data_IF_316438055949
#
_entry.id   IF_316438055949
#
_cell.length_a   1.000
_cell.length_b   1.000
_cell.length_c   1.000
_cell.angle_alpha   90.00
_cell.angle_beta   90.00
_cell.angle_gamma   90.00
#
_symmetry.space_group_name_H-M   'P 1'
#
loop_
_entity.id
_entity.type
_entity.pdbx_description
1 polymer ?
#
# COMPACT_ATOMS: atom_id res chain seq x y z
N UNK A 1 24.09 27.07 -22.42
CA UNK A 1 24.05 26.62 -20.94
C UNK A 1 23.39 25.22 -21.33
N UNK A 2 24.55 23.61 -21.53
CA UNK A 2 24.26 22.53 -20.97
C UNK A 2 23.40 22.59 -20.08
N UNK A 3 22.08 21.99 -20.77
CA UNK A 3 21.51 21.06 -19.09
C UNK A 3 22.46 19.67 -19.08
N UNK A 4 22.88 19.99 -17.40
CA UNK A 4 22.98 18.74 -16.59
C UNK A 4 22.08 17.59 -16.95
N UNK A 5 23.04 16.61 -17.46
CA UNK A 5 22.46 15.42 -17.75
C UNK A 5 22.19 14.71 -16.60
N UNK A 6 21.59 15.37 -15.74
CA UNK A 6 21.29 14.80 -14.63
C UNK A 6 20.79 12.80 -14.44
N UNK A 7 21.55 12.21 -14.56
CA UNK A 7 21.36 11.03 -14.61
C UNK A 7 20.03 10.27 -14.14
N UNK A 8 19.50 9.57 -14.83
CA UNK A 8 17.79 9.46 -14.23
C UNK A 8 18.57 8.50 -13.22
N UNK A 9 18.07 8.73 -12.22
CA UNK A 9 17.71 7.59 -10.74
C UNK A 9 17.51 6.29 -11.28
N UNK A 10 18.07 4.75 -11.47
CA UNK A 10 17.83 3.32 -11.43
C UNK A 10 17.33 2.70 -10.13
N UNK A 11 17.08 2.01 -9.87
CA UNK A 11 16.72 1.08 -8.64
C UNK A 11 16.59 -0.67 -9.17
N UNK A 12 17.72 -1.47 -9.11
CA UNK A 12 17.40 -2.38 -9.74
C UNK A 12 16.60 -3.70 -8.55
N UNK A 13 15.84 -3.96 -8.34
CA UNK A 13 15.09 -5.14 -7.21
C UNK A 13 14.97 -6.59 -7.31
N UNK A 14 16.20 -6.66 -6.59
CA UNK A 14 17.04 -7.88 -6.32
C UNK A 14 16.77 -8.74 -5.24
N UNK A 15 16.82 -10.25 -5.39
CA UNK A 15 16.28 -10.84 -4.59
C UNK A 15 15.34 -12.08 -5.29
N UNK A 16 15.16 -13.13 -4.62
CA UNK A 16 14.51 -14.38 -4.72
C UNK A 16 13.22 -14.50 -5.41
N UNK A 17 12.95 -15.34 -6.10
CA UNK A 17 11.67 -15.53 -6.94
C UNK A 17 11.03 -15.68 -5.64
N UNK A 18 9.32 -14.75 -6.30
CA UNK A 18 8.28 -15.08 -5.13
C UNK A 18 8.58 -14.30 -3.51
N UNK A 19 9.90 -13.86 -3.17
CA UNK A 19 9.96 -13.45 -2.12
C UNK A 19 9.24 -12.02 -1.76
N UNK A 20 8.28 -11.39 -2.76
CA UNK A 20 7.51 -9.89 -2.74
C UNK A 20 8.66 -8.66 -3.31
N UNK A 21 9.22 -9.09 -4.61
CA UNK A 21 9.65 -8.65 -5.38
C UNK A 21 8.98 -7.48 -5.82
N UNK A 22 7.90 -8.23 -6.53
CA UNK A 22 6.56 -7.84 -7.46
C UNK A 22 5.76 -7.12 -6.65
N UNK A 23 5.41 -7.02 -5.87
CA UNK A 23 4.67 -6.28 -4.61
C UNK A 23 5.35 -4.94 -3.89
N UNK A 24 6.88 -5.03 -3.98
CA UNK A 24 7.45 -3.86 -3.40
C UNK A 24 7.90 -3.00 -4.93
N UNK A 25 8.10 -3.50 -5.78
CA UNK A 25 8.38 -2.94 -7.52
C UNK A 25 7.04 -2.31 -7.41
N UNK A 26 5.41 -2.64 -7.51
CA UNK A 26 4.04 -1.87 -7.50
C UNK A 26 4.26 -0.96 -6.18
N UNK A 27 4.46 -1.56 -5.18
CA UNK A 27 3.97 -0.05 -3.86
C UNK A 27 5.14 1.07 -4.37
N UNK A 28 6.37 0.54 -4.90
CA UNK A 28 7.39 1.97 -5.27
C UNK A 28 6.93 3.01 -6.55
N UNK A 29 5.98 1.98 -7.36
CA UNK A 29 5.63 2.71 -8.61
C UNK A 29 4.46 3.23 -8.54
N UNK A 30 3.63 2.51 -7.36
CA UNK A 30 1.86 2.71 -7.31
C UNK A 30 1.44 4.29 -7.18
N UNK A 31 1.58 4.85 -8.66
CA UNK A 31 0.85 6.08 -8.63
C UNK A 31 0.60 6.48 -10.17
N UNK A 32 -0.41 5.46 -10.47
CA UNK A 32 -0.50 5.67 -11.94
C UNK A 32 -1.62 6.72 -12.68
N UNK A 33 -0.98 7.96 -12.29
CA UNK A 33 -1.41 9.25 -13.23
C UNK A 33 0.57 9.41 -13.27
N UNK A 34 0.90 9.12 -12.67
CA UNK A 34 2.82 9.19 -13.32
C UNK A 34 2.45 7.93 -14.63
N UNK A 35 3.07 8.45 -15.61
CA UNK A 35 2.68 7.25 -16.75
C UNK A 35 3.78 6.31 -16.56
N UNK A 36 3.73 5.39 -16.12
CA UNK A 36 4.48 4.11 -16.14
C UNK A 36 4.69 3.35 -17.31
N UNK A 37 5.42 3.41 -17.88
CA UNK A 37 5.20 2.86 -19.04
C UNK A 37 6.79 1.62 -18.71
N UNK A 38 6.00 0.37 -19.55
CA UNK A 38 7.17 -0.24 -19.61
C UNK A 38 8.13 -0.44 -20.47
N UNK A 39 9.52 -0.13 -20.43
CA UNK A 39 9.98 -0.14 -22.21
C UNK A 39 10.42 -1.56 -22.64
N UNK A 40 10.05 -2.18 -23.47
CA UNK A 40 10.97 -2.97 -23.79
C UNK A 40 11.98 -2.44 -24.25
N UNK A 41 13.47 -2.76 -24.04
CA UNK A 41 14.52 -2.74 -24.44
C UNK A 41 15.28 -3.93 -24.26
N UNK A 42 15.31 -4.16 -25.94
CA UNK A 42 15.54 -5.16 -27.03
C UNK A 42 16.16 -6.43 -25.75
N UNK A 43 16.03 -7.69 -26.43
CA UNK A 43 15.97 -9.33 -26.03
C UNK A 43 16.77 -9.40 -24.70
N UNK A 44 15.49 -10.19 -23.97
CA UNK A 44 15.99 -11.13 -23.08
C UNK A 44 16.54 -10.42 -21.51
N UNK A 45 15.33 -10.38 -20.48
CA UNK A 45 14.54 -10.62 -19.36
C UNK A 45 14.72 -9.85 -18.14
N UNK A 46 15.16 -8.36 -17.98
CA UNK A 46 14.64 -6.99 -16.97
C UNK A 46 13.84 -6.44 -17.84
N UNK A 47 12.29 -6.02 -16.43
CA UNK A 47 11.51 -5.45 -16.95
C UNK A 47 12.03 -4.27 -16.23
N UNK A 48 11.80 -2.72 -17.28
CA UNK A 48 11.88 -1.55 -16.91
C UNK A 48 10.77 -1.15 -16.76
N UNK A 49 10.42 0.02 -15.45
CA UNK A 49 9.17 0.49 -15.61
C UNK A 49 10.05 1.96 -15.17
N UNK A 50 9.12 3.12 -15.97
CA UNK A 50 10.00 4.24 -15.60
C UNK A 50 8.90 5.36 -15.63
N UNK A 51 9.13 5.69 -14.31
CA UNK A 51 8.28 7.03 -13.28
C UNK A 51 8.86 8.41 -14.09
N UNK A 52 7.35 8.48 -15.18
CA UNK A 52 7.63 9.81 -15.30
C UNK A 52 6.28 10.89 -15.46
N UNK A 53 6.50 12.27 -15.45
CA UNK A 53 5.81 13.47 -15.31
C UNK A 53 6.18 14.21 -16.58
N UNK A 54 4.93 14.62 -17.03
CA UNK A 54 5.09 15.53 -18.42
C UNK A 54 5.98 15.11 -19.18
N UNK A 55 6.46 13.53 -19.51
CA UNK A 55 7.32 13.03 -20.65
C UNK A 55 8.67 13.05 -19.99
N UNK A 56 9.31 13.29 -19.27
CA UNK A 56 10.15 13.48 -18.51
C UNK A 56 10.77 12.05 -17.45
N UNK A 57 11.23 11.35 -17.58
CA UNK A 57 11.14 10.07 -16.71
C UNK A 57 12.45 10.83 -15.53
N UNK A 58 11.21 10.70 -14.13
CA UNK A 58 12.00 10.66 -12.82
C UNK A 58 12.99 10.19 -12.29
N UNK A 59 12.50 8.76 -12.46
CA UNK A 59 13.52 7.82 -12.37
C UNK A 59 12.85 6.61 -13.11
N UNK A 60 13.41 5.53 -12.68
CA UNK A 60 13.60 3.86 -13.32
C UNK A 60 13.54 2.98 -11.90
N UNK A 61 12.19 1.91 -12.22
CA UNK A 61 12.50 0.60 -11.48
C UNK A 61 12.97 -0.44 -12.54
N UNK A 62 14.00 -1.49 -12.33
CA UNK A 62 14.33 -2.43 -13.13
C UNK A 62 13.77 -3.64 -12.23
N UNK A 63 12.90 -4.77 -12.59
CA UNK A 63 12.89 -6.22 -12.26
C UNK A 63 13.75 -6.99 -12.74
N UNK A 64 14.74 -7.69 -12.06
CA UNK A 64 15.85 -8.24 -12.12
C UNK A 64 14.98 -9.81 -11.51
N UNK A 65 15.88 -10.54 -12.63
CA UNK A 65 15.60 -12.15 -12.20
C UNK A 65 16.31 -12.68 -10.45
N UNK A 66 16.01 -13.78 -10.04
CA UNK A 66 16.62 -13.84 -8.38
C UNK A 66 18.04 -14.45 -9.15
N UNK A 67 19.37 -14.43 -8.58
CA UNK A 67 20.34 -15.49 -8.19
C UNK A 67 20.01 -17.15 -8.62
N UNK A 68 20.33 -17.53 -9.76
CA UNK A 68 20.26 -18.96 -9.64
C UNK A 68 21.18 -19.52 -9.03
N UNK A 69 22.61 -19.30 -9.49
CA UNK A 69 23.67 -19.80 -9.26
C UNK A 69 25.49 -18.77 -8.62
N UNK A 70 24.34 -18.27 -7.32
CA UNK A 70 25.63 -16.43 -6.54
C UNK A 70 26.73 -17.27 -6.18
N UNK A 71 26.86 -19.05 -5.75
CA UNK A 71 28.31 -19.68 -5.07
C UNK A 71 29.21 -19.44 -6.08
N UNK A 72 28.53 -20.14 -7.20
CA UNK A 72 29.62 -20.37 -8.42
C UNK A 72 30.17 -18.55 -8.96
N UNK A 73 29.06 -18.07 -9.09
CA UNK A 73 29.47 -16.72 -9.80
C UNK A 73 30.65 -15.99 -8.97
N UNK A 74 30.32 -16.12 -7.20
CA UNK A 74 31.23 -15.25 -6.52
C UNK A 74 32.06 -16.04 -6.54
N UNK A 75 32.50 -17.38 -6.61
CA UNK A 75 33.51 -18.47 -7.02
C UNK A 75 34.52 -17.97 -7.70
N UNK A 76 33.53 -17.73 -9.04
CA UNK A 76 34.12 -17.19 -10.16
C UNK A 76 34.88 -15.98 -10.46
N UNK A 77 34.38 -15.07 -9.72
CA UNK A 77 34.85 -13.30 -9.60
C UNK A 77 35.94 -13.50 -8.71
N UNK A 78 36.08 -14.72 -7.59
CA UNK A 78 37.16 -14.70 -6.82
C UNK A 78 38.44 -15.15 -6.85
N UNK A 79 38.60 -16.18 -7.84
CA UNK A 79 39.13 -16.88 -8.54
C UNK A 79 40.57 -15.98 -8.56
N UNK A 80 40.74 -14.85 -8.72
CA UNK A 80 41.82 -13.62 -8.87
C UNK A 80 41.74 -12.68 -7.46
N UNK A 81 42.30 -12.77 -7.11
CA UNK A 81 42.41 -11.69 -5.81
C UNK A 81 42.68 -10.75 -6.07
N UNK A 82 41.77 -9.54 -5.71
CA UNK A 82 41.96 -8.11 -6.51
C UNK A 82 41.70 -6.89 -5.49
N UNK A 83 42.15 -6.09 -5.29
CA UNK A 83 42.10 -5.09 -4.43
C UNK A 83 40.30 -4.89 -4.36
N UNK A 84 39.83 -4.18 -3.54
CA UNK A 84 38.72 -3.25 -3.28
C UNK A 84 38.07 -2.61 -4.25
N UNK A 85 39.13 -2.08 -5.50
CA UNK A 85 39.01 -1.12 -6.09
C UNK A 85 38.35 -1.62 -7.75
N UNK A 86 39.45 -2.73 -7.95
CA UNK A 86 39.12 -4.42 -8.90
C UNK A 86 37.97 -4.65 -8.66
N UNK A 87 37.65 -5.05 -7.84
CA UNK A 87 36.25 -6.13 -7.53
C UNK A 87 35.18 -5.47 -8.65
N UNK A 88 34.85 -4.28 -9.08
CA UNK A 88 33.57 -3.98 -9.98
C UNK A 88 34.15 -4.54 -10.92
N UNK A 89 35.47 -4.58 -11.82
CA UNK A 89 35.57 -5.25 -12.63
C UNK A 89 35.78 -6.37 -12.92
N UNK A 90 36.27 -6.82 -11.87
CA UNK A 90 35.64 -8.64 -11.97
C UNK A 90 34.80 -9.20 -11.98
N UNK A 91 33.23 -8.60 -11.84
CA UNK A 91 32.18 -8.43 -11.74
C UNK A 91 31.76 -8.35 -13.32
N UNK A 92 32.31 -7.07 -13.94
CA UNK A 92 31.78 -6.56 -15.34
C UNK A 92 32.87 -8.11 -16.37
N UNK A 93 33.87 -7.98 -15.98
CA UNK A 93 34.73 -9.36 -16.55
C UNK A 93 33.99 -10.97 -16.92
N UNK A 94 32.82 -11.42 -15.58
CA UNK A 94 32.19 -12.09 -15.36
C UNK A 94 30.89 -12.30 -16.30
N UNK A 95 30.33 -10.54 -16.50
CA UNK A 95 29.41 -10.64 -17.63
C UNK A 95 29.66 -10.82 -18.80
N UNK A 96 30.91 -10.25 -19.21
CA UNK A 96 31.48 -10.29 -20.97
C UNK A 96 31.63 -11.39 -21.05
N UNK A 97 32.83 -12.38 -20.36
CA UNK A 97 32.92 -13.57 -20.53
C UNK A 97 32.42 -14.55 -20.73
N UNK A 98 30.77 -14.73 -20.44
CA UNK A 98 29.83 -15.65 -20.38
C UNK A 98 28.86 -15.15 -21.58
N UNK A 99 28.94 -13.17 -22.20
CA UNK A 99 28.16 -13.16 -22.68
C UNK A 99 27.81 -14.08 -24.17
N UNK A 100 26.74 -14.31 -24.73
CA UNK A 100 25.77 -14.97 -25.72
C UNK A 100 26.24 -16.59 -25.45
N UNK A 101 26.81 -16.85 -23.98
CA UNK A 101 26.52 -18.04 -23.64
C UNK A 101 25.47 -19.14 -22.31
N UNK A 102 25.05 -20.38 -22.34
CA UNK A 102 23.78 -20.95 -21.31
C UNK A 102 24.83 -20.56 -20.13
N UNK A 103 25.69 -19.91 -19.79
CA UNK A 103 26.47 -20.08 -18.74
C UNK A 103 26.00 -18.79 -17.95
N UNK A 104 25.76 -18.54 -16.63
CA UNK A 104 25.42 -17.35 -15.65
C UNK A 104 24.55 -16.24 -16.02
N UNK A 105 23.31 -17.39 -16.68
CA UNK A 105 22.20 -16.27 -17.80
C UNK A 105 21.46 -15.17 -16.60
N UNK A 106 21.32 -15.82 -15.48
CA UNK A 106 20.30 -15.25 -14.70
C UNK A 106 20.90 -13.94 -14.02
N UNK A 107 22.42 -14.36 -13.71
CA UNK A 107 23.40 -13.66 -12.88
C UNK A 107 23.91 -12.17 -13.78
N UNK A 108 23.96 -12.67 -15.10
CA UNK A 108 24.16 -11.69 -16.04
C UNK A 108 23.41 -10.69 -16.19
N UNK A 109 22.12 -10.72 -16.76
CA UNK A 109 20.67 -10.34 -16.56
C UNK A 109 20.66 -9.22 -15.12
N UNK A 110 20.76 -10.00 -14.34
CA UNK A 110 20.54 -9.48 -13.11
C UNK A 110 21.67 -8.30 -12.25
N UNK A 111 22.99 -8.24 -13.37
CA UNK A 111 24.68 -7.78 -12.95
C UNK A 111 24.13 -6.90 -13.74
N UNK A 112 24.06 -6.14 -15.01
CA UNK A 112 24.11 -5.67 -16.19
C UNK A 112 23.08 -4.53 -15.27
N UNK A 113 22.36 -4.14 -15.07
CA UNK A 113 21.26 -2.87 -14.56
C UNK A 113 22.45 -2.22 -14.00
N UNK A 114 22.52 -3.10 -12.50
CA UNK A 114 23.69 -2.68 -11.28
C UNK A 114 25.10 -2.14 -12.10
N UNK A 115 25.81 -2.70 -13.27
CA UNK A 115 26.87 -2.32 -13.68
C UNK A 115 26.91 -0.88 -14.50
N UNK A 116 25.52 -0.78 -15.09
CA UNK A 116 25.13 0.28 -15.51
C UNK A 116 24.84 1.51 -14.42
N UNK A 117 25.16 1.25 -13.03
CA UNK A 117 24.93 2.80 -12.41
C UNK A 117 23.19 2.34 -11.25
N UNK A 118 22.98 1.70 -11.71
CA UNK A 118 21.64 0.43 -10.58
C UNK A 118 21.88 1.08 -9.55
N UNK A 119 21.09 1.62 -8.46
CA UNK A 119 21.32 1.69 -6.94
C UNK A 119 20.26 -0.24 -6.49
N UNK A 120 20.86 -0.72 -5.71
CA UNK A 120 20.10 -2.22 -5.43
C UNK A 120 19.26 -1.99 -4.50
N UNK A 121 18.27 -2.72 -4.60
CA UNK A 121 17.25 -3.04 -3.27
C UNK A 121 16.91 -4.13 -3.29
N UNK A 122 17.18 -4.89 -2.25
CA UNK A 122 17.43 -6.30 -1.82
C UNK A 122 16.33 -7.11 -1.15
N UNK A 123 15.75 -7.56 -1.85
CA UNK A 123 14.33 -7.52 -1.49
C UNK A 123 14.11 -8.96 -0.57
N UNK A 124 14.13 -9.57 0.59
CA UNK A 124 13.94 -10.84 1.29
C UNK A 124 12.37 -10.51 1.70
N UNK A 125 12.09 -11.69 2.39
CA UNK A 125 11.04 -12.40 2.97
C UNK A 125 10.83 -12.76 4.69
N UNK A 126 10.79 -11.68 5.49
CA UNK A 126 10.73 -11.53 6.75
C UNK A 126 9.80 -12.70 7.66
N UNK A 127 8.94 -13.40 6.50
CA UNK A 127 8.47 -14.75 7.18
C UNK A 127 8.61 -15.66 6.73
N UNK A 128 10.13 -15.66 6.21
CA UNK A 128 10.91 -16.76 6.01
C UNK A 128 12.02 -16.83 6.78
N UNK A 129 12.61 -17.97 7.02
CA UNK A 129 13.97 -18.03 7.99
C UNK A 129 14.73 -17.53 6.92
N UNK A 130 16.14 -16.89 7.77
CA UNK A 130 17.35 -16.99 6.99
C UNK A 130 18.65 -17.87 6.85
N UNK A 131 18.88 -18.07 5.83
CA UNK A 131 19.58 -18.91 5.51
C UNK A 131 21.24 -18.46 4.78
N UNK A 132 21.99 -19.44 4.82
CA UNK A 132 23.41 -19.07 4.76
C UNK A 132 23.45 -18.85 2.62
N UNK A 133 23.12 -19.49 2.02
CA UNK A 133 23.32 -18.98 0.68
C UNK A 133 22.59 -17.75 0.50
N UNK A 134 22.25 -17.25 1.17
CA UNK A 134 22.03 -15.49 0.87
C UNK A 134 23.13 -14.65 0.66
N UNK A 135 24.28 -15.32 1.59
CA UNK A 135 25.43 -14.67 2.01
C UNK A 135 26.23 -14.60 0.77
N UNK A 136 26.14 -15.40 -0.57
CA UNK A 136 27.03 -15.98 -1.40
C UNK A 136 26.10 -14.00 -2.59
N UNK A 137 25.13 -13.93 -2.31
CA UNK A 137 24.41 -12.72 -3.71
C UNK A 137 24.36 -11.43 -2.71
N UNK A 138 24.46 -11.81 -1.24
CA UNK A 138 24.53 -10.39 -0.33
C UNK A 138 25.98 -10.04 -1.06
N UNK A 139 27.02 -11.08 -1.29
CA UNK A 139 29.14 -10.52 -1.21
C UNK A 139 28.90 -9.80 -3.07
N UNK A 140 27.99 -10.75 -3.58
CA UNK A 140 28.28 -10.46 -5.21
C UNK A 140 27.93 -9.20 -5.04
N UNK A 141 26.88 -8.85 -4.84
CA UNK A 141 26.14 -7.57 -4.93
C UNK A 141 27.34 -6.63 -4.33
N UNK A 142 27.80 -6.57 -3.73
CA UNK A 142 29.02 -5.52 -2.85
C UNK A 142 29.74 -5.53 -3.77
N UNK A 143 30.50 -6.44 -4.38
CA UNK A 143 31.47 -6.16 -5.33
C UNK A 143 31.13 -5.54 -6.51
N UNK A 144 29.61 -5.33 -6.60
CA UNK A 144 29.75 -4.34 -7.72
C UNK A 144 29.82 -2.84 -7.36
N UNK A 145 29.78 -2.52 -6.14
CA UNK A 145 30.16 -1.16 -5.30
C UNK A 145 28.85 -0.15 -5.11
N UNK A 146 27.98 -0.57 -5.81
CA UNK A 146 26.71 0.76 -5.87
C UNK A 146 25.82 0.63 -4.62
N UNK A 147 25.18 1.26 -4.50
CA UNK A 147 24.60 1.54 -2.97
C UNK A 147 23.54 0.63 -2.85
N UNK A 148 23.17 0.12 -1.81
CA UNK A 148 22.56 -0.97 -1.87
C UNK A 148 21.71 -0.74 -0.44
N UNK A 149 20.33 -0.57 -0.50
CA UNK A 149 19.35 -0.79 0.51
C UNK A 149 18.51 -2.71 0.31
N UNK A 150 18.44 -3.06 1.95
CA UNK A 150 17.75 -4.49 2.17
C UNK A 150 16.55 -3.93 2.38
N UNK A 151 15.72 -4.43 2.17
CA UNK A 151 14.19 -4.57 2.36
C UNK A 151 13.81 -5.85 3.01
N UNK A 152 12.92 -5.93 4.30
CA UNK A 152 12.47 -6.89 4.71
C UNK A 152 11.03 -7.28 4.75
N UNK A 153 10.40 -7.69 3.87
CA UNK A 153 9.03 -8.06 2.95
C UNK A 153 8.77 -8.23 4.13
N UNK A 154 7.56 -7.99 5.20
CA UNK A 154 6.67 -8.47 5.40
C UNK A 154 5.57 -8.65 5.34
N UNK A 155 4.65 -9.67 5.63
CA UNK A 155 3.47 -10.14 5.16
C UNK A 155 2.41 -10.77 6.22
N UNK A 156 3.23 -11.89 7.20
CA UNK A 156 2.33 -12.39 8.47
C UNK A 156 2.96 -11.62 9.05
N UNK A 157 3.54 -12.92 10.27
CA UNK A 157 3.78 -12.76 12.00
C UNK A 157 5.19 -11.50 12.22
N UNK A 158 5.98 -11.57 10.71
CA UNK A 158 7.21 -11.36 11.19
C UNK A 158 8.62 -11.83 12.08
N UNK A 159 8.27 -13.59 11.94
CA UNK A 159 9.10 -13.83 12.95
C UNK A 159 10.27 -13.98 12.80
N UNK A 160 10.98 -13.88 12.15
CA UNK A 160 12.32 -14.12 11.42
C UNK A 160 12.61 -12.29 11.27
N UNK A 161 12.12 -11.73 11.17
CA UNK A 161 12.70 -10.25 11.29
C UNK A 161 13.89 -9.83 11.61
N UNK A 162 13.94 -9.66 12.75
CA UNK A 162 15.45 -10.07 13.62
C UNK A 162 16.48 -10.72 13.32
N UNK A 163 16.25 -11.74 12.90
CA UNK A 163 17.59 -12.70 12.04
C UNK A 163 18.01 -12.11 10.92
N UNK A 164 16.64 -11.63 10.22
CA UNK A 164 17.63 -11.17 8.92
C UNK A 164 18.29 -9.77 8.90
N UNK A 165 17.36 -8.82 9.86
CA UNK A 165 18.09 -7.77 10.53
C UNK A 165 19.61 -7.86 11.24
N UNK A 166 19.90 -8.89 11.58
CA UNK A 166 21.08 -9.01 12.32
C UNK A 166 22.26 -9.81 11.16
N UNK A 167 21.62 -10.59 10.00
CA UNK A 167 22.46 -10.81 8.78
C UNK A 167 22.84 -9.86 8.19
N UNK A 168 21.17 -9.05 7.33
CA UNK A 168 21.67 -7.88 6.74
C UNK A 168 22.35 -6.58 7.09
N UNK A 169 22.49 -6.21 8.37
CA UNK A 169 23.00 -5.22 9.09
C UNK A 169 24.70 -5.84 8.44
N UNK A 170 25.25 -7.01 8.60
CA UNK A 170 26.69 -7.24 8.05
C UNK A 170 26.66 -7.10 6.90
N UNK A 171 26.04 -6.66 5.86
CA UNK A 171 26.12 -6.33 4.29
C UNK A 171 25.98 -5.37 3.81
N UNK A 172 24.66 -4.69 4.28
CA UNK A 172 23.80 -3.47 3.89
C UNK A 172 24.10 -2.10 4.97
N UNK A 173 24.38 -1.12 5.06
CA UNK A 173 24.13 0.44 5.92
C UNK A 173 22.64 0.38 5.96
N UNK A 174 22.00 0.21 4.83
CA UNK A 174 20.84 0.54 5.03
C UNK A 174 19.89 -0.75 5.00
N UNK A 175 18.84 -1.10 6.19
CA UNK A 175 18.16 -2.20 6.29
C UNK A 175 16.96 -1.21 6.68
N UNK A 176 15.60 -2.09 6.38
CA UNK A 176 14.15 -1.45 6.14
C UNK A 176 13.16 -2.77 6.35
N UNK A 177 12.69 -2.64 7.54
CA UNK A 177 10.79 -3.38 7.53
C UNK A 177 10.01 -2.59 6.53
N UNK A 178 9.29 -3.39 5.61
CA UNK A 178 8.17 -2.55 4.54
C UNK A 178 7.37 -3.64 4.46
N UNK A 179 6.20 -2.84 4.63
CA UNK A 179 5.37 -4.09 4.45
C UNK A 179 4.34 -3.77 2.98
N UNK A 180 4.28 -4.65 1.72
CA UNK A 180 4.26 -4.10 0.54
C UNK A 180 2.79 -3.88 0.31
N UNK A 181 1.85 -4.77 1.10
CA UNK A 181 0.34 -4.24 1.45
C UNK A 181 0.04 -3.29 2.15
N UNK A 182 1.01 -2.20 2.57
CA UNK A 182 -0.15 -1.45 3.80
C UNK A 182 0.95 -0.29 3.45
N UNK A 183 1.97 -0.20 2.17
CA UNK A 183 2.90 0.96 2.20
C UNK A 183 2.22 2.18 2.27
N UNK A 184 2.32 3.23 3.11
CA UNK A 184 2.13 4.83 3.15
C UNK A 184 3.38 5.14 2.56
N UNK A 185 2.13 6.71 1.79
CA UNK A 185 2.97 7.95 1.45
C UNK A 185 4.23 7.67 1.67
N UNK A 186 4.15 8.54 2.93
CA UNK A 186 5.14 8.30 3.74
C UNK A 186 6.10 7.69 3.96
N UNK A 187 5.98 6.33 3.79
CA UNK A 187 7.20 5.47 3.52
C UNK A 187 8.25 5.07 2.38
N UNK A 188 7.08 5.04 1.63
CA UNK A 188 7.57 5.42 0.12
C UNK A 188 8.80 6.90 -0.46
N UNK A 189 8.19 7.69 0.63
CA UNK A 189 9.14 9.55 0.37
C UNK A 189 10.13 8.95 1.02
N UNK A 190 10.16 8.82 2.58
CA UNK A 190 10.86 8.32 2.96
C UNK A 190 12.13 7.49 2.15
N UNK A 191 11.73 5.96 1.83
CA UNK A 191 12.99 5.32 0.68
C UNK A 191 13.44 5.90 -0.08
N UNK A 192 12.51 6.47 -0.83
CA UNK A 192 13.02 7.55 -2.04
C UNK A 192 14.12 8.87 -1.89
N UNK A 193 13.72 9.42 -0.54
CA UNK A 193 14.96 10.42 -0.14
C UNK A 193 16.33 9.77 0.43
N UNK A 194 16.00 8.66 0.82
CA UNK A 194 17.66 7.82 1.65
C UNK A 194 18.15 7.53 0.35
N UNK A 195 17.66 7.45 -0.62
CA UNK A 195 18.68 7.20 -2.36
C UNK A 195 19.01 8.69 -2.73
N UNK A 196 17.97 9.91 -2.62
CA UNK A 196 18.82 11.44 -2.77
C UNK A 196 20.12 11.28 -1.53
N UNK A 197 20.28 10.94 -0.41
CA UNK A 197 21.14 10.84 0.47
C UNK A 197 22.41 10.33 0.04
N UNK A 198 22.32 9.08 -0.84
CA UNK A 198 22.97 8.01 -0.47
C UNK A 198 24.30 8.52 -2.34
N UNK A 199 22.79 9.46 -2.97
CA UNK A 199 23.43 8.87 -4.67
C UNK A 199 23.56 10.53 -4.84
N UNK A 200 24.18 11.91 -4.10
CA UNK A 200 24.30 13.59 -4.26
C UNK A 200 23.86 13.83 -6.00
N UNK A 201 24.20 13.14 -7.17
CA UNK A 201 23.53 13.65 -8.10
C UNK A 201 22.30 13.24 -8.23
N UNK A 202 21.69 12.23 -7.82
CA UNK A 202 20.10 11.84 -8.14
C UNK A 202 18.93 12.96 -7.38
N UNK A 203 19.85 13.76 -6.32
CA UNK A 203 18.83 14.37 -5.11
C UNK A 203 17.77 15.53 -5.75
N UNK A 204 18.04 16.22 -7.16
CA UNK A 204 17.53 17.34 -7.69
C UNK A 204 15.97 16.12 -8.28
N UNK A 205 16.67 15.03 -9.10
CA UNK A 205 15.56 14.16 -9.70
C UNK A 205 14.27 13.18 -8.82
N UNK A 206 15.03 13.11 -7.91
CA UNK A 206 14.30 12.77 -6.63
C UNK A 206 13.63 13.58 -6.09
N UNK A 207 13.82 14.70 -5.71
CA UNK A 207 12.98 15.35 -4.49
C UNK A 207 12.02 16.02 -6.32
N UNK A 208 12.02 15.93 -7.39
CA UNK A 208 11.53 16.63 -8.63
C UNK A 208 10.38 15.29 -8.32
N UNK A 209 10.88 14.22 -8.18
CA UNK A 209 9.61 12.76 -8.12
C UNK A 209 9.02 13.31 -6.79
N UNK A 210 9.69 13.38 -5.70
CA UNK A 210 8.79 13.12 -4.43
C UNK A 210 7.56 14.94 -4.22
N UNK A 211 7.70 15.50 -5.06
CA UNK A 211 7.13 16.69 -4.95
C UNK A 211 6.32 16.42 -6.30
N UNK A 212 6.44 15.55 -7.24
CA UNK A 212 5.50 15.60 -8.15
C UNK A 212 4.25 14.47 -7.86
N UNK A 213 5.27 13.40 -7.05
CA UNK A 213 3.74 12.15 -6.50
C UNK A 213 3.26 12.46 -5.48
N UNK A 214 3.51 13.81 -4.28
CA UNK A 214 2.85 14.46 -3.76
C UNK A 214 1.83 14.87 -4.07
N UNK A 215 1.68 15.78 -4.81
CA UNK A 215 1.04 16.76 -5.78
C UNK A 215 -0.22 16.12 -6.40
N UNK A 216 0.25 14.78 -6.87
CA UNK A 216 -1.25 13.62 -7.24
C UNK A 216 -1.54 13.60 -6.49
N UNK A 217 -0.99 12.85 -5.36
CA UNK A 217 -1.98 11.99 -4.18
C UNK A 217 -2.34 13.04 -3.42
N UNK A 218 -2.26 14.33 -3.05
CA UNK A 218 -3.52 15.30 -2.93
C UNK A 218 -4.36 15.99 -3.78
N UNK A 219 -3.71 15.80 -5.18
CA UNK A 219 -5.39 16.23 -6.19
C UNK A 219 -6.44 14.65 -6.20
N UNK A 220 -5.72 13.33 -5.70
CA UNK A 220 -6.64 12.49 -5.68
C UNK A 220 -7.56 12.41 -4.58
N UNK A 221 -7.18 12.85 -3.90
CA UNK A 221 -8.00 12.92 -2.30
C UNK A 221 -8.90 13.83 -2.62
N UNK A 222 -8.30 14.70 -3.22
CA UNK A 222 -9.26 16.09 -3.68
C UNK A 222 -10.70 15.45 -4.44
N UNK A 223 -10.23 14.60 -4.99
CA UNK A 223 -11.38 14.05 -6.27
C UNK A 223 -12.02 13.01 -5.62
N UNK A 224 -11.60 12.41 -4.56
CA UNK A 224 -12.07 11.58 -3.55
C UNK A 224 -12.86 12.03 -2.53
N UNK A 225 -12.92 13.09 -1.85
CA UNK A 225 -13.41 13.88 -1.12
C UNK A 225 -14.78 14.70 -1.68
N UNK A 226 -14.66 14.95 -3.39
CA UNK A 226 -15.84 15.31 -4.35
C UNK A 226 -16.77 14.26 -4.53
N UNK A 227 -16.11 13.42 -4.84
CA UNK A 227 -16.87 11.95 -5.18
C UNK A 227 -18.14 11.14 -3.94
N UNK A 228 -17.21 11.25 -2.42
CA UNK A 228 -17.76 11.11 -1.19
C UNK A 228 -18.99 12.33 -0.71
N UNK A 229 -18.34 13.76 -1.69
CA UNK A 229 -19.54 14.82 -0.94
C UNK A 229 -20.43 14.86 -1.76
N UNK A 230 -20.65 14.65 -3.39
CA UNK A 230 -21.74 14.09 -4.32
C UNK A 230 -22.67 13.42 -4.06
N UNK A 231 -21.75 11.82 -3.54
CA UNK A 231 -22.84 10.82 -2.90
C UNK A 231 -23.64 10.95 -1.88
N UNK A 232 -22.70 11.63 -0.48
CA UNK A 232 -23.85 12.43 0.67
C UNK A 232 -24.73 13.26 0.15
N UNK A 233 -24.39 14.18 -0.84
CA UNK A 233 -25.88 14.91 -1.65
C UNK A 233 -27.11 14.29 -2.13
N UNK A 234 -26.15 13.40 -2.66
CA UNK A 234 -27.26 12.53 -3.55
C UNK A 234 -28.04 11.81 -2.53
N UNK A 235 -27.56 11.04 -1.48
CA UNK A 235 -28.22 10.36 -0.27
C UNK A 235 -29.18 10.97 0.50
N UNK A 236 -28.69 12.12 1.31
CA UNK A 236 -29.57 13.30 1.94
C UNK A 236 -31.01 13.81 1.32
N UNK A 237 -30.78 14.05 -0.21
CA UNK A 237 -31.68 14.78 -0.96
C UNK A 237 -32.56 13.45 -1.48
N UNK A 238 -32.30 12.24 -1.52
CA UNK A 238 -33.21 11.12 -1.93
C UNK A 238 -34.94 10.78 -1.34
N UNK A 239 -35.65 11.20 -1.79
CA UNK A 239 -37.09 11.39 -1.13
C UNK A 239 -38.26 10.62 -2.74
N UNK A 240 -38.75 10.02 -1.97
CA UNK A 240 -40.02 9.02 -2.73
C UNK A 240 -41.38 9.70 -2.02
N UNK A 241 -41.82 9.42 -3.49
CA UNK A 241 -42.78 10.07 -3.19
C UNK A 241 -43.77 9.14 -3.88
N UNK A 242 -45.64 9.45 -2.97
CA UNK A 242 -46.47 7.95 -3.96
C UNK A 242 -47.37 8.48 -3.41
N UNK A 243 -48.73 8.19 -4.08
CA UNK A 243 -50.03 9.08 -3.95
C UNK A 243 -50.88 7.58 -3.53
N UNK A 244 -51.42 7.92 -2.29
CA UNK A 244 -52.23 6.35 -1.88
C UNK A 244 -53.54 6.61 -2.71
N UNK A 245 -54.11 5.26 -3.41
CA UNK A 245 -54.90 5.28 -3.52
C UNK A 245 -56.40 5.10 -2.44
N UNK A 246 -56.18 4.45 -1.86
CA UNK A 246 -56.74 4.08 -0.27
C UNK A 246 -56.20 4.22 0.83
N UNK A 247 -56.54 4.29 2.21
CA UNK A 247 -55.63 4.21 3.44
C UNK A 247 -55.37 2.65 3.64
N UNK A 248 -56.00 1.63 2.89
CA UNK A 248 -55.95 0.44 3.10
C UNK A 248 -54.85 -0.38 2.88
N UNK A 249 -54.03 0.57 1.69
CA UNK A 249 -53.06 0.38 0.94
C UNK A 249 -52.08 0.73 1.55
N UNK A 250 -51.74 1.30 2.75
CA UNK A 250 -50.44 2.28 3.48
C UNK A 250 -49.67 1.29 3.77
N UNK A 251 -50.07 -0.02 4.22
CA UNK A 251 -48.75 -0.62 5.05
C UNK A 251 -47.89 -1.19 3.84
N UNK A 252 -48.59 -1.93 2.98
CA UNK A 252 -48.42 -2.34 1.33
C UNK A 252 -47.22 -1.35 0.66
N UNK A 253 -47.40 -0.24 0.93
CA UNK A 253 -47.28 0.86 -0.22
C UNK A 253 -45.62 1.39 0.46
N UNK A 254 -46.24 1.42 2.01
CA UNK A 254 -44.92 1.74 2.61
C UNK A 254 -43.38 0.89 2.73
N UNK A 255 -43.58 -0.21 2.96
CA UNK A 255 -43.00 -1.71 2.21
C UNK A 255 -42.34 -1.38 1.22
N UNK A 256 -43.03 -1.28 0.32
CA UNK A 256 -42.29 -1.06 -1.22
C UNK A 256 -41.74 0.01 -1.14
N UNK A 257 -42.02 1.07 -0.74
CA UNK A 257 -41.38 2.54 -0.88
C UNK A 257 -40.05 2.06 0.31
N UNK A 258 -39.75 1.50 1.24
CA UNK A 258 -38.95 1.45 2.09
C UNK A 258 -37.94 0.20 1.31
N UNK A 259 -38.10 -0.39 0.56
CA UNK A 259 -37.11 -1.08 -0.16
C UNK A 259 -36.84 -0.52 -1.38
N UNK A 260 -37.16 0.27 -1.79
CA UNK A 260 -37.32 1.31 -2.85
C UNK A 260 -35.86 2.25 -2.26
N UNK A 261 -36.24 2.77 -1.60
CA UNK A 261 -35.20 3.45 -0.99
C UNK A 261 -34.19 3.00 -0.75
N UNK A 262 -33.94 1.96 0.05
CA UNK A 262 -32.74 1.12 0.18
C UNK A 262 -31.94 0.76 -1.18
N UNK A 263 -32.62 -0.03 -2.05
CA UNK A 263 -32.57 -0.02 -3.29
C UNK A 263 -32.00 1.29 -3.71
N UNK A 264 -32.47 1.98 -4.16
CA UNK A 264 -31.56 3.71 -4.33
C UNK A 264 -30.43 3.74 -3.81
N UNK A 265 -30.00 3.93 -2.30
CA UNK A 265 -29.12 4.24 -1.25
C UNK A 265 -28.51 3.60 -1.95
N UNK A 266 -28.39 2.00 -1.93
CA UNK A 266 -27.29 0.79 -2.47
C UNK A 266 -26.87 1.50 -3.90
N UNK A 267 -27.56 2.34 -4.67
CA UNK A 267 -27.04 2.33 -5.98
C UNK A 267 -26.01 3.15 -5.95
N UNK A 268 -26.51 4.63 -5.30
CA UNK A 268 -26.28 5.83 -5.10
C UNK A 268 -24.37 5.18 -4.38
N UNK A 269 -24.78 4.71 -3.39
CA UNK A 269 -23.27 4.00 -2.90
C UNK A 269 -22.47 3.41 -4.02
N UNK A 270 -23.32 2.54 -4.20
CA UNK A 270 -22.27 1.38 -5.64
C UNK A 270 -21.14 2.33 -6.40
N UNK A 271 -22.26 3.42 -7.17
CA UNK A 271 -21.87 4.58 -8.24
C UNK A 271 -20.52 5.28 -7.32
N UNK A 272 -20.76 5.20 -6.04
CA UNK A 272 -19.42 6.24 -5.88
C UNK A 272 -18.25 5.68 -5.25
N UNK A 273 -18.41 4.07 -5.30
CA UNK A 273 -17.02 3.42 -4.68
C UNK A 273 -16.44 2.92 -5.88
N UNK A 274 -17.36 2.72 -7.30
CA UNK A 274 -16.61 2.57 -8.17
C UNK A 274 -15.98 4.06 -9.24
N UNK A 275 -16.44 4.94 -8.87
CA UNK A 275 -15.69 5.87 -9.41
C UNK A 275 -14.19 6.40 -8.17
N UNK A 276 -14.50 6.04 -6.90
CA UNK A 276 -13.17 6.17 -6.57
C UNK A 276 -12.57 4.94 -6.41
N UNK A 277 -12.95 3.87 -7.14
CA UNK A 277 -11.78 2.92 -7.90
C UNK A 277 -11.39 3.31 -8.85
N UNK A 278 -11.97 3.83 -9.77
CA UNK A 278 -11.21 4.57 -10.66
C UNK A 278 -10.46 5.37 -10.70
N UNK A 279 -10.53 6.43 -9.49
CA UNK A 279 -9.62 7.30 -9.02
C UNK A 279 -7.88 6.68 -8.44
N UNK A 280 -8.09 5.40 -8.19
CA UNK A 280 -7.02 4.66 -7.76
C UNK A 280 -6.70 3.58 -8.76
N UNK A 281 -7.40 3.44 -10.25
CA UNK A 281 -6.75 2.76 -10.99
C UNK A 281 -6.40 0.78 -10.68
N UNK A 282 -7.09 0.52 -9.82
CA UNK A 282 -7.75 -0.92 -9.80
C UNK A 282 -7.97 -1.19 -10.71
N UNK A 283 -6.92 -2.40 -11.31
CA UNK A 283 -7.49 -3.11 -12.68
C UNK A 283 -8.82 -3.90 -12.10
N UNK A 284 -9.53 -3.21 -12.41
CA UNK A 284 -11.24 -3.70 -11.86
C UNK A 284 -11.44 -4.85 -12.56
N UNK A 285 -10.93 -5.91 -13.18
CA UNK A 285 -10.91 -7.23 -14.61
C UNK A 285 -11.36 -8.17 -13.11
N UNK A 286 -11.28 -8.16 -11.75
CA UNK A 286 -11.31 -9.08 -10.53
C UNK A 286 -11.77 -8.68 -9.63
N UNK A 287 -12.11 -7.34 -9.59
CA UNK A 287 -13.32 -6.03 -8.90
C UNK A 287 -15.10 -6.75 -9.26
N UNK A 288 -15.17 -7.73 -8.57
CA UNK A 288 -17.11 -7.83 -8.06
C UNK A 288 -17.06 -6.50 -7.20
N UNK A 289 -18.29 -5.91 -7.62
CA UNK A 289 -18.61 -4.87 -6.05
C UNK A 289 -19.93 -6.02 -5.18
N UNK A 290 -20.20 -7.86 -5.88
CA UNK A 290 -20.51 -8.28 -5.08
C UNK A 290 -19.25 -9.32 -4.08
N UNK A 291 -18.05 -8.43 -4.04
CA UNK A 291 -17.56 -9.00 -3.12
C UNK A 291 -18.61 -8.08 -1.91
N UNK A 292 -19.23 -8.34 -1.68
CA UNK A 292 -20.19 -7.81 -0.25
C UNK A 292 -19.24 -8.41 0.65
N UNK A 293 -19.10 -6.76 1.32
CA UNK A 293 -18.69 -6.86 2.54
C UNK A 293 -19.93 -7.50 3.07
N UNK A 294 -19.84 -8.62 3.25
CA UNK A 294 -21.04 -9.58 4.27
C UNK A 294 -21.05 -9.01 5.53
N UNK A 295 -21.07 -7.85 5.93
CA UNK A 295 -21.91 -7.51 7.53
C UNK A 295 -22.77 -8.62 7.15
N UNK A 296 -22.24 -9.74 8.15
CA UNK A 296 -22.99 -10.88 8.41
C UNK A 296 -24.20 -10.46 9.41
N UNK A 297 -24.78 -9.68 8.56
CA UNK A 297 -26.49 -9.26 9.12
C UNK A 297 -27.20 -8.45 8.31
N UNK A 298 -28.13 -9.36 8.12
CA UNK A 298 -29.27 -8.68 7.05
C UNK A 298 -29.77 -7.89 7.85
N UNK A 299 -29.08 -6.97 8.90
CA UNK A 299 -29.98 -5.70 9.44
C UNK A 299 -29.21 -5.12 8.66
N UNK A 300 -30.35 -4.08 8.16
CA UNK A 300 -30.71 -2.62 7.87
C UNK A 300 -29.29 -1.94 8.50
N UNK A 301 -28.83 -0.87 7.85
CA UNK A 301 -28.52 0.65 8.24
C UNK A 301 -29.00 1.60 9.67
N UNK A 302 -29.99 0.65 9.46
CA UNK A 302 -31.40 1.52 10.26
C UNK A 302 -32.00 0.49 10.97
N UNK A 303 -31.38 -0.83 11.36
CA UNK A 303 -31.80 -1.59 12.46
C UNK A 303 -30.76 -0.80 13.64
N UNK A 304 -31.98 -1.21 14.78
CA UNK A 304 -31.29 -0.90 16.09
C UNK A 304 -30.23 -1.35 16.54
N UNK A 305 -29.63 -2.70 16.35
CA UNK A 305 -28.64 -3.07 16.22
C UNK A 305 -27.38 -2.56 15.72
N UNK A 306 -27.41 -2.30 14.86
CA UNK A 306 -26.52 -1.99 14.16
C UNK A 306 -25.86 -0.73 14.49
N UNK A 307 -26.68 0.48 14.92
CA UNK A 307 -26.50 1.05 15.89
C UNK A 307 -25.76 1.51 17.22
N UNK A 308 -26.12 0.23 17.81
CA UNK A 308 -25.67 -0.37 19.68
C UNK A 308 -23.85 -0.57 18.94
N UNK A 309 -23.75 -1.20 17.89
CA UNK A 309 -22.14 -1.22 17.40
C UNK A 309 -21.17 -0.51 17.10
N UNK A 310 -21.90 0.71 16.60
CA UNK A 310 -21.60 2.14 16.23
C UNK A 310 -21.57 2.48 17.51
N UNK A 311 -22.21 2.35 18.64
CA UNK A 311 -21.86 3.52 20.08
C UNK A 311 -22.50 4.43 19.49
N UNK A 312 -24.10 5.03 18.63
CA UNK A 312 -24.71 6.10 18.79
C UNK A 312 -26.27 5.20 19.20
N UNK A 313 -26.64 5.64 20.56
CA UNK A 313 -27.73 5.35 20.83
C UNK A 313 -28.99 6.07 20.18
N UNK A 314 -30.24 5.49 20.18
CA UNK A 314 -31.11 6.76 19.58
C UNK A 314 -32.01 7.94 20.51
N UNK A 315 -30.74 7.82 21.86
CA UNK A 315 -31.53 8.80 22.80
C UNK A 315 -30.36 9.89 22.21
N UNK A 316 -29.15 9.86 21.68
CA UNK A 316 -27.84 10.84 21.64
C UNK A 316 -28.38 11.32 19.97
N UNK A 317 -28.98 10.79 19.32
CA UNK A 317 -29.64 11.55 18.41
C UNK A 317 -30.75 12.40 18.75
N UNK A 318 -31.19 12.24 19.47
CA UNK A 318 -32.65 13.09 19.89
C UNK A 318 -32.09 14.25 20.39
N UNK A 319 -30.67 13.99 21.70
CA UNK A 319 -30.71 15.23 22.02
C UNK A 319 -29.45 16.29 20.76
N UNK A 320 -29.16 15.53 20.04
CA UNK A 320 -28.72 16.27 18.90
C UNK A 320 -29.69 16.94 17.83
N UNK A 321 -30.82 16.71 18.21
CA UNK A 321 -32.31 17.44 17.22
C UNK A 321 -32.94 18.66 18.07
N UNK A 322 -33.07 18.24 19.41
CA UNK A 322 -33.01 19.19 20.37
C UNK A 322 -32.07 20.75 20.43
N UNK A 323 -31.13 20.36 20.00
CA UNK A 323 -29.91 21.13 20.01
C UNK A 323 -30.48 22.28 18.74
N UNK A 324 -30.88 22.08 17.52
CA UNK A 324 -31.67 22.91 16.59
C UNK A 324 -33.09 23.40 16.64
N UNK A 325 -33.59 23.36 18.14
CA UNK A 325 -35.45 24.25 18.18
C UNK A 325 -35.17 25.32 19.08
N UNK A 326 -34.38 25.27 20.35
CA UNK A 326 -34.54 26.56 20.73
C UNK A 326 -33.79 27.72 21.49
N UNK A 327 -33.95 28.94 20.68
CA UNK A 327 -33.57 30.32 21.33
C UNK A 327 -31.85 30.48 21.73
N UNK A 328 -31.11 31.59 21.29
CA UNK A 328 -30.33 32.49 21.27
C UNK A 328 -30.18 32.23 23.48
N UNK A 329 -28.62 33.02 23.30
CA UNK A 329 -28.14 33.04 24.28
C UNK A 329 -26.41 32.33 24.71
N UNK A 330 -25.79 33.45 24.71
CA UNK A 330 -24.45 33.10 24.43
C UNK A 330 -23.78 31.92 25.72
N UNK A 331 -22.77 30.92 25.14
CA UNK A 331 -21.57 30.25 25.70
C UNK A 331 -21.12 29.26 25.22
N UNK A 332 -20.06 29.56 24.06
CA UNK A 332 -18.96 28.30 23.37
C UNK A 332 -18.20 28.27 24.23
N UNK A 333 -18.03 27.10 24.29
CA UNK A 333 -16.66 25.69 24.47
C UNK A 333 -17.04 24.41 25.24
N UNK A 334 -18.26 23.83 25.57
CA UNK A 334 -18.13 22.52 25.48
C UNK A 334 -18.51 21.45 25.07
N UNK A 335 -19.01 21.82 23.30
CA UNK A 335 -19.79 20.87 22.77
C UNK A 335 -18.84 20.30 21.51
N UNK A 336 -18.05 21.20 20.93
CA UNK A 336 -17.11 20.95 19.75
C UNK A 336 -16.14 19.64 19.85
N UNK A 337 -15.61 19.27 20.96
CA UNK A 337 -14.83 18.76 22.01
C UNK A 337 -15.02 17.17 21.85
N UNK A 338 -16.67 17.12 21.38
CA UNK A 338 -16.83 15.39 21.15
C UNK A 338 -17.03 14.94 19.98
N UNK A 339 -17.95 16.31 19.12
CA UNK A 339 -17.36 15.75 17.70
C UNK A 339 -15.76 15.47 16.74
N UNK A 340 -15.00 16.50 17.28
CA UNK A 340 -13.58 16.23 16.72
C UNK A 340 -13.48 14.41 17.15
N UNK A 341 -13.52 14.23 18.31
CA UNK A 341 -13.09 12.67 18.87
C UNK A 341 -14.01 12.28 17.88
N UNK A 342 -14.90 11.72 17.11
CA UNK A 342 -15.55 11.03 16.55
C UNK A 342 -15.62 11.14 14.79
N UNK A 343 -15.13 11.97 15.01
CA UNK A 343 -14.85 12.37 13.15
C UNK A 343 -13.74 11.59 13.19
N UNK A 344 -12.85 11.35 14.42
CA UNK A 344 -11.66 10.55 13.89
C UNK A 344 -11.96 8.89 13.78
N UNK A 345 -12.80 8.67 14.21
CA UNK A 345 -13.28 7.06 14.08
C UNK A 345 -14.00 6.75 13.39
N UNK A 346 -14.67 7.41 12.54
CA UNK A 346 -15.69 7.50 11.36
C UNK A 346 -14.53 7.04 9.83
N UNK A 347 -13.27 8.10 10.20
CA UNK A 347 -12.55 7.64 9.16
C UNK A 347 -11.75 6.10 9.19
N UNK A 348 -11.15 5.57 10.70
CA UNK A 348 -10.36 4.98 11.18
C UNK A 348 -10.84 3.26 11.10
N UNK A 349 -11.61 3.32 10.36
CA UNK A 349 -12.17 1.72 9.52
C UNK A 349 -10.46 0.29 10.24
N UNK A 350 -9.75 0.96 9.90
CA UNK A 350 -8.33 -0.05 10.31
C UNK A 350 -7.27 0.24 11.31
N UNK A 351 -7.41 1.39 12.51
CA UNK A 351 -6.53 1.69 13.07
C UNK A 351 -6.67 2.17 14.36
N UNK A 352 -7.32 2.01 15.05
CA UNK A 352 -7.95 2.38 16.45
C UNK A 352 -7.70 1.32 16.99
N UNK A 353 -6.25 0.43 17.54
CA UNK A 353 -6.39 -0.37 18.72
C UNK A 353 -5.32 0.58 19.77
N UNK A 354 -6.37 1.18 21.04
CA UNK A 354 -5.81 1.74 22.18
C UNK A 354 -6.20 1.66 23.10
N UNK A 355 -7.67 1.72 23.49
CA UNK A 355 -8.57 1.83 24.75
C UNK A 355 -9.64 1.63 25.35
N UNK A 356 -10.49 0.26 24.01
CA UNK A 356 -11.82 -0.30 24.30
C UNK A 356 -11.18 -1.61 24.78
N UNK A 357 -10.13 -1.90 25.00
CA UNK A 357 -10.01 -3.70 24.91
C UNK A 357 -10.12 -4.20 26.40
N UNK A 358 -9.71 -3.62 27.75
CA UNK A 358 -10.12 -3.48 29.25
C UNK A 358 -11.34 -4.03 29.30
N UNK A 359 -12.51 -3.34 28.71
CA UNK A 359 -13.80 -3.61 28.91
C UNK A 359 -14.57 -4.69 28.47
N UNK A 360 -13.83 -5.22 26.97
CA UNK A 360 -14.67 -6.30 26.29
C UNK A 360 -14.10 -7.68 27.26
N UNK A 361 -13.14 -7.86 27.44
CA UNK A 361 -12.49 -9.30 27.84
C UNK A 361 -13.86 -9.52 29.24
N UNK A 362 -13.51 -8.42 30.05
CA UNK A 362 -14.81 -8.90 31.23
C UNK A 362 -16.60 -9.01 31.16
N UNK A 363 -16.52 -8.37 29.91
CA UNK A 363 -18.28 -8.96 29.29
C UNK A 363 -18.79 -10.35 28.67
N UNK A 364 -17.22 -11.04 27.86
CA UNK A 364 -16.77 -12.15 27.46
C UNK A 364 -16.96 -13.28 28.61
N UNK A 365 -16.34 -13.11 29.78
CA UNK A 365 -16.20 -13.95 30.61
C UNK A 365 -17.36 -14.14 31.33
N UNK A 366 -18.37 -13.07 31.76
CA UNK A 366 -19.41 -13.18 32.37
C UNK A 366 -20.62 -14.06 31.54
N UNK A 367 -20.49 -14.70 30.48
CA UNK A 367 -21.23 -15.14 29.32
C UNK A 367 -21.10 -16.66 29.08
N UNK A 368 -20.36 -17.53 29.74
CA UNK A 368 -19.84 -18.83 29.46
C UNK A 368 -20.87 -19.55 30.42
N UNK A 369 -21.24 -19.01 31.78
CA UNK A 369 -21.51 -19.45 32.90
C UNK A 369 -23.40 -19.97 32.90
N UNK A 370 -24.12 -19.57 31.67
CA UNK A 370 -25.43 -19.93 31.84
C UNK A 370 -25.99 -20.76 30.69
N UNK A 371 -25.26 -22.12 30.51
CA UNK A 371 -25.40 -23.00 29.56
C UNK A 371 -25.88 -24.39 30.41
N UNK A 372 -24.88 -24.21 31.39
CA UNK A 372 -24.90 -25.89 32.38
C UNK A 372 -26.65 -25.79 33.17
N UNK A 373 -27.71 -25.00 33.61
CA UNK A 373 -28.69 -25.44 34.09
C UNK A 373 -29.94 -25.18 33.72
N UNK A 374 -30.07 -25.68 32.54
CA UNK A 374 -31.21 -26.22 31.85
C UNK A 374 -31.55 -27.82 31.28
N UNK A 375 -30.81 -28.80 32.27
CA UNK A 375 -31.01 -30.05 31.89
C UNK A 375 -31.21 -30.59 33.01
N UNK A 376 -31.87 -30.65 33.92
CA UNK A 376 -32.42 -31.27 35.19
C UNK A 376 -34.07 -31.31 35.24
#
# INVERSE_FOLDING_TARGET
MSESNAEVPRFAVVGRVNKGKSSIIASLIENDAVKISPRPGTTTECVRYDVEVDGRVLFSVIDTPGFEDAPRALHWIKQREVTAADRVQRVRELVDAFEGTDDFVEERRLLRPILQGAAILYVVNGDEPYRKNYETEMEVLRYTGQPAMALINRTGSGEHIEDWRRALNQYFKLVRVFDAHAVTWEERRKLLETFATLQPPWERSIVEAVDALRAQEEHRRYQVANIISDMLVDALTLHLTFVLPDERALPHEKARLEREFHDKLRAIERKAHRKIATVYLHRLDDWSPETEIELESHDDLFAKETWDVMGLSPRALLTLTTLTGAAAGGAVDAAVGFASVFAGTVLGGLGGLGVGVYELTRRFASASNLRERAAD
#
